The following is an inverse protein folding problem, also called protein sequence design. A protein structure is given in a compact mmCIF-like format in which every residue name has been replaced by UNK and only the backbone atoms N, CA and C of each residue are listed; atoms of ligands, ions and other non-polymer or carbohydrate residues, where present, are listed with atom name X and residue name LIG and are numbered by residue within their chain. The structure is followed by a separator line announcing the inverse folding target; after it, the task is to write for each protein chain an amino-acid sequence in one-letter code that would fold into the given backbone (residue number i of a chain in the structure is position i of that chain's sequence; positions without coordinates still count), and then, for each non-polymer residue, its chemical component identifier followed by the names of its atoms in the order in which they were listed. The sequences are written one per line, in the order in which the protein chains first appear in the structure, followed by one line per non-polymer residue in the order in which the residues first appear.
data_IF_496206966781
#
_entry.id   IF_496206966781
#
_cell.length_a   1.000
_cell.length_b   1.000
_cell.length_c   1.000
_cell.angle_alpha   90.00
_cell.angle_beta   90.00
_cell.angle_gamma   90.00
#
_symmetry.space_group_name_H-M   'P 1'
#
loop_
_entity.id
_entity.type
_entity.pdbx_description
1 polymer ?
#
# COMPACT_ATOMS: atom_id res chain seq x y z
N UNK A 1 -21.85 10.08 4.24
CA UNK A 1 -21.40 9.48 5.05
C UNK A 1 -21.82 10.84 6.00
N UNK A 2 -22.46 9.86 7.39
CA UNK A 2 -22.14 11.59 8.32
C UNK A 2 -21.06 11.62 9.13
N UNK A 3 -21.25 13.29 8.92
CA UNK A 3 -19.64 14.05 9.23
C UNK A 3 -18.94 13.47 10.05
N UNK A 4 -20.02 13.13 11.29
CA UNK A 4 -19.19 12.87 12.67
C UNK A 4 -18.52 11.31 12.21
N UNK A 5 -18.77 10.90 11.40
CA UNK A 5 -17.99 9.26 11.07
C UNK A 5 -16.44 9.48 10.65
N UNK A 6 -16.97 10.90 9.60
CA UNK A 6 -15.87 10.93 8.66
C UNK A 6 -14.90 11.72 9.81
N UNK A 7 -15.32 12.68 10.59
CA UNK A 7 -14.26 13.20 11.62
C UNK A 7 -13.60 12.19 12.17
N UNK A 8 -14.52 11.28 12.49
CA UNK A 8 -13.97 10.00 13.53
C UNK A 8 -12.52 9.57 13.16
N UNK A 9 -13.25 9.10 11.86
CA UNK A 9 -11.98 8.07 10.94
C UNK A 9 -10.76 9.04 10.94
N UNK A 10 -10.75 10.64 10.18
CA UNK A 10 -9.87 11.64 10.74
C UNK A 10 -9.16 11.41 11.62
N UNK A 11 -9.26 11.70 13.02
CA UNK A 11 -9.07 11.94 14.18
C UNK A 11 -8.65 10.19 14.40
N UNK A 12 -8.76 9.31 14.55
CA UNK A 12 -8.65 8.07 14.48
C UNK A 12 -6.95 7.79 13.58
N UNK A 13 -7.22 8.28 12.21
CA UNK A 13 -5.75 8.59 11.62
C UNK A 13 -5.37 9.27 11.83
N UNK A 14 -5.21 10.42 12.26
CA UNK A 14 -3.95 11.55 12.53
C UNK A 14 -3.57 10.95 14.00
N UNK A 15 -4.28 10.40 15.23
CA UNK A 15 -4.15 9.79 16.16
C UNK A 15 -2.84 8.38 15.71
N UNK A 16 -3.28 7.91 15.29
CA UNK A 16 -2.34 6.87 14.49
C UNK A 16 -0.94 6.86 14.45
N UNK A 17 -1.09 8.67 13.24
CA UNK A 17 0.39 9.13 12.83
C UNK A 17 1.12 9.66 13.89
N UNK A 18 0.52 10.27 14.62
CA UNK A 18 0.98 11.18 15.90
C UNK A 18 1.83 10.33 16.70
N UNK A 19 1.25 9.23 17.39
CA UNK A 19 1.24 8.29 18.04
C UNK A 19 2.83 7.11 17.95
N UNK A 20 2.94 7.19 16.22
CA UNK A 20 4.17 6.48 16.06
C UNK A 20 4.30 5.37 16.40
N UNK A 21 3.53 4.44 16.90
CA UNK A 21 3.12 3.03 17.63
C UNK A 21 2.61 2.09 16.49
N UNK A 22 3.37 0.96 16.07
CA UNK A 22 3.16 -0.06 15.13
C UNK A 22 1.80 -0.54 15.74
N UNK A 23 1.63 -0.49 16.91
CA UNK A 23 0.39 -1.75 16.82
C UNK A 23 -0.83 -0.63 17.05
N UNK A 24 -0.58 0.37 17.19
CA UNK A 24 -1.83 1.48 16.97
C UNK A 24 -2.45 1.35 15.50
N UNK A 25 -1.11 1.40 14.31
CA UNK A 25 -1.62 1.72 13.50
C UNK A 25 -1.70 0.43 12.62
N UNK A 26 -1.52 -0.77 12.87
CA UNK A 26 -2.14 -2.43 12.98
C UNK A 26 -3.55 -2.49 13.18
N UNK A 27 -3.95 -2.05 14.47
CA UNK A 27 -5.21 -2.18 14.97
C UNK A 27 -5.97 -1.06 14.05
N UNK A 28 -5.72 -0.56 14.15
CA UNK A 28 -6.33 0.98 13.32
C UNK A 28 -6.79 -0.02 11.46
N UNK A 29 -5.77 -0.39 11.14
CA UNK A 29 -5.68 -0.67 9.71
C UNK A 29 -6.88 -1.90 9.51
N UNK A 30 -6.40 -3.36 10.46
CA UNK A 30 -7.31 -4.25 10.74
C UNK A 30 -8.71 -3.73 10.72
N UNK A 31 -9.23 -3.08 11.84
CA UNK A 31 -10.53 -2.61 12.33
C UNK A 31 -11.30 -1.84 11.24
N UNK A 32 -10.44 -1.16 10.32
CA UNK A 32 -10.58 -0.48 9.23
C UNK A 32 -11.33 -1.34 7.93
N UNK A 33 -10.38 -2.56 8.16
CA UNK A 33 -10.85 -3.34 7.14
C UNK A 33 -11.95 -4.24 6.94
N UNK A 34 -12.37 -4.90 8.07
CA UNK A 34 -13.22 -5.50 8.77
C UNK A 34 -14.52 -4.72 8.75
N UNK A 35 -14.09 -3.67 9.16
CA UNK A 35 -15.50 -2.68 9.38
C UNK A 35 -16.27 -2.84 8.10
N UNK A 36 -15.03 -1.88 6.83
CA UNK A 36 -15.86 -1.77 5.44
C UNK A 36 -16.28 -3.43 5.06
N UNK A 37 -15.51 -4.09 4.94
CA UNK A 37 -16.20 -5.59 4.32
C UNK A 37 -17.25 -5.74 5.13
N UNK A 38 -17.30 -5.80 6.40
CA UNK A 38 -18.98 -6.23 7.10
C UNK A 38 -19.92 -5.39 6.71
N UNK A 39 -19.93 -3.98 6.79
CA UNK A 39 -20.43 -2.57 6.33
C UNK A 39 -21.27 -3.52 5.04
N UNK A 40 -20.35 -3.99 3.77
CA UNK A 40 -20.42 -4.14 2.65
C UNK A 40 -20.29 -5.58 2.42
N UNK A 41 -20.93 -6.30 2.97
CA UNK A 41 -20.95 -7.82 2.74
C UNK A 41 -21.03 -8.58 2.14
N UNK A 42 -22.48 -7.47 1.52
CA UNK A 42 -23.41 -8.16 0.15
C UNK A 42 -22.47 -7.45 -1.13
N UNK A 43 -21.61 -6.69 -1.29
CA UNK A 43 -20.65 -6.05 -1.99
C UNK A 43 -19.65 -7.09 -2.89
N UNK A 44 -19.98 -7.95 -3.70
CA UNK A 44 -18.79 -8.82 -4.30
C UNK A 44 -16.95 -8.30 -4.15
N UNK A 45 -17.71 -6.68 -5.12
CA UNK A 45 -16.41 -5.69 -5.56
C UNK A 45 -15.64 -5.03 -4.06
N UNK A 46 -16.26 -5.11 -3.14
CA UNK A 46 -15.65 -4.35 -1.82
C UNK A 46 -15.32 -5.26 -1.51
N UNK A 47 -15.81 -6.68 -1.14
CA UNK A 47 -15.55 -8.15 -0.27
C UNK A 47 -13.86 -8.54 -1.03
N UNK A 48 -14.15 -8.68 -2.08
CA UNK A 48 -12.83 -9.12 -2.84
C UNK A 48 -11.83 -8.15 -2.55
N UNK A 49 -11.80 -6.58 -2.76
CA UNK A 49 -11.21 -5.74 -2.19
C UNK A 49 -10.13 -6.03 -0.87
N UNK A 50 -11.57 -5.71 -0.18
CA UNK A 50 -10.58 -6.09 1.64
C UNK A 50 -10.08 -6.98 2.01
N UNK A 51 -10.61 -8.65 0.77
CA UNK A 51 -9.77 -9.68 1.16
C UNK A 51 -8.48 -9.68 0.01
N UNK A 52 -8.17 -9.06 -0.38
CA UNK A 52 -6.78 -8.56 -1.33
C UNK A 52 -6.26 -8.31 -0.49
N UNK A 53 -6.72 -7.39 0.03
CA UNK A 53 -5.81 -6.18 1.38
C UNK A 53 -5.88 -6.87 2.33
N UNK A 54 -6.54 -7.52 2.97
CA UNK A 54 -5.82 -8.90 4.27
C UNK A 54 -4.80 -9.30 4.09
N UNK A 55 -4.89 -10.55 2.36
CA UNK A 55 -4.05 -11.10 2.13
C UNK A 55 -2.48 -10.92 2.06
N UNK A 56 -2.82 -9.23 1.23
CA UNK A 56 -1.36 -8.73 1.31
C UNK A 56 -1.14 -8.53 2.86
N UNK A 57 -1.73 -7.99 3.36
CA UNK A 57 -1.23 -7.36 4.56
C UNK A 57 -0.55 -8.29 6.10
N UNK A 58 -1.36 -9.85 5.59
CA UNK A 58 -0.93 -10.67 6.83
C UNK A 58 0.14 -11.64 5.86
N UNK A 59 0.54 -11.50 4.75
CA UNK A 59 2.00 -12.19 4.20
C UNK A 59 3.01 -11.03 4.22
N UNK A 60 2.93 -9.82 4.01
CA UNK A 60 3.73 -8.37 4.69
C UNK A 60 4.25 -9.14 5.95
N UNK A 61 3.13 -9.26 6.86
CA UNK A 61 4.09 -9.04 8.22
C UNK A 61 4.36 -10.60 7.99
N UNK A 62 4.17 -11.58 7.62
CA UNK A 62 4.79 -12.81 8.28
C UNK A 62 6.09 -12.45 7.59
N UNK A 63 6.21 -12.28 6.38
CA UNK A 63 7.81 -11.88 5.70
C UNK A 63 8.21 -11.29 6.54
N UNK A 64 7.96 -9.87 6.97
CA UNK A 64 8.83 -9.26 7.72
C UNK A 64 9.17 -9.73 9.13
N UNK A 65 8.50 -10.15 9.78
CA UNK A 65 8.64 -10.74 11.40
C UNK A 65 9.98 -11.87 11.01
N UNK A 66 9.51 -12.82 10.00
CA UNK A 66 10.66 -13.99 9.96
C UNK A 66 11.57 -13.94 8.78
N UNK A 67 11.46 -13.45 7.77
CA UNK A 67 12.70 -13.11 7.06
C UNK A 67 13.12 -11.84 6.63
N UNK A 68 12.57 -10.77 6.52
CA UNK A 68 13.27 -9.45 6.50
C UNK A 68 14.59 -8.84 7.15
N UNK A 69 15.62 -8.94 6.98
CA UNK A 69 16.81 -8.54 7.97
C UNK A 69 16.56 -7.27 8.11
N UNK A 70 16.00 -6.26 8.97
CA UNK A 70 15.93 -4.99 9.54
C UNK A 70 16.96 -4.61 10.42
N UNK A 71 18.23 -5.18 10.70
CA UNK A 71 19.44 -5.01 11.29
C UNK A 71 20.33 -6.23 11.03
N UNK A 72 22.04 -5.78 11.22
CA UNK A 72 22.65 -6.60 10.88
C UNK A 72 24.13 -6.11 11.22
N UNK A 73 24.65 -6.96 12.03
CA UNK A 73 26.35 -6.51 12.25
C UNK A 73 27.21 -6.49 11.51
N UNK A 74 27.09 -7.74 10.38
CA UNK A 74 27.64 -8.23 9.16
C UNK A 74 27.71 -7.74 8.18
N UNK A 75 26.17 -6.92 7.60
CA UNK A 75 25.79 -6.18 6.76
C UNK A 75 26.03 -4.88 7.01
N UNK A 76 26.76 -4.05 6.04
CA UNK A 76 26.57 -2.48 5.48
C UNK A 76 24.98 -1.89 5.70
N UNK A 77 24.91 -0.67 6.06
CA UNK A 77 23.33 -0.16 6.15
C UNK A 77 23.12 0.18 4.74
N UNK A 78 23.95 0.24 3.41
CA UNK A 78 23.11 0.29 2.14
C UNK A 78 22.62 -1.18 1.62
N UNK A 79 23.04 -2.40 2.54
CA UNK A 79 22.53 -3.22 1.87
C UNK A 79 21.18 -3.72 2.30
N UNK A 80 21.18 -3.66 4.00
CA UNK A 80 20.08 -3.73 4.81
C UNK A 80 18.88 -2.81 4.23
N UNK A 81 19.16 -1.51 4.42
CA UNK A 81 18.17 -1.01 3.34
C UNK A 81 17.72 -0.60 1.97
N UNK A 82 18.47 -1.31 1.58
CA UNK A 82 17.96 -1.92 -0.09
C UNK A 82 17.15 -3.46 0.11
N UNK A 83 17.25 -4.12 0.98
CA UNK A 83 16.59 -5.28 1.16
C UNK A 83 15.09 -4.62 1.59
N UNK A 84 14.91 -3.74 2.59
CA UNK A 84 13.76 -3.14 2.79
C UNK A 84 12.87 -2.21 1.93
N UNK A 85 13.90 -0.92 1.28
CA UNK A 85 12.86 -0.59 0.33
C UNK A 85 12.79 -1.68 -1.09
N UNK A 86 13.51 -2.40 -1.29
CA UNK A 86 12.80 -3.87 -2.44
C UNK A 86 11.93 -4.33 -2.04
N UNK A 87 11.53 -5.09 -0.45
CA UNK A 87 10.78 -5.51 -0.29
C UNK A 87 9.32 -4.74 -0.74
N UNK A 88 9.54 -3.25 -0.05
CA UNK A 88 8.08 -2.53 0.17
C UNK A 88 7.58 -2.58 -1.10
N UNK A 89 8.56 -2.29 -1.71
CA UNK A 89 8.11 -1.88 -3.57
C UNK A 89 7.73 -3.18 -4.64
N UNK A 90 8.02 -4.50 -4.15
CA UNK A 90 7.54 -5.85 -4.11
C UNK A 90 6.24 -5.94 -4.18
N UNK A 91 6.48 -5.66 -2.58
CA UNK A 91 4.85 -5.75 -1.86
C UNK A 91 3.97 -4.58 -2.68
N UNK A 92 4.13 -3.71 -2.77
CA UNK A 92 3.22 -2.43 -3.17
C UNK A 92 3.18 -2.70 -4.79
N UNK A 93 4.18 -3.23 -5.48
CA UNK A 93 3.62 -3.68 -6.91
C UNK A 93 2.99 -5.17 -6.93
N UNK A 94 2.79 -6.21 -6.46
CA UNK A 94 2.15 -7.16 -6.23
C UNK A 94 0.58 -6.91 -5.90
N UNK A 95 0.54 -5.79 -4.89
CA UNK A 95 -0.92 -5.24 -4.35
C UNK A 95 -1.23 -4.80 -5.18
N UNK A 96 -0.90 -3.61 -6.06
CA UNK A 96 -1.52 -3.07 -7.58
C UNK A 96 -1.53 -4.15 -8.36
N UNK A 97 -0.83 -5.21 -8.64
CA UNK A 97 -1.37 -5.98 -9.67
C UNK A 97 -2.50 -6.76 -9.17
N UNK A 98 -3.07 -7.33 -8.00
CA UNK A 98 -3.88 -7.84 -7.55
C UNK A 98 -4.94 -7.07 -7.65
N UNK A 99 -5.37 -6.26 -7.18
CA UNK A 99 -6.19 -5.10 -7.28
C UNK A 99 -6.21 -5.01 -8.87
N UNK A 100 -5.71 -4.10 -9.80
CA UNK A 100 -5.67 -4.42 -11.40
C UNK A 100 -6.53 -5.60 -11.86
N UNK A 101 -6.13 -6.74 -11.50
CA UNK A 101 -6.93 -8.24 -11.81
C UNK A 101 -7.81 -8.61 -10.96
N UNK A 102 -8.05 -7.98 -10.19
CA UNK A 102 -9.03 -8.33 -9.17
C UNK A 102 -10.47 -8.39 -9.69
N UNK A 103 -10.86 -7.57 -10.80
CA UNK A 103 -12.23 -8.27 -11.70
C UNK A 103 -12.03 -9.00 -12.84
N UNK A 104 -11.77 -8.91 -13.62
CA UNK A 104 -11.80 -10.09 -14.28
C UNK A 104 -10.99 -11.64 -13.82
N UNK A 105 -10.48 -11.54 -12.45
CA UNK A 105 -10.09 -12.85 -11.83
C UNK A 105 -11.57 -13.12 -11.15
N UNK A 106 -12.23 -12.28 -10.64
CA UNK A 106 -13.59 -12.53 -10.22
C UNK A 106 -14.25 -12.79 -10.76
N UNK A 107 -14.39 -12.14 -11.97
CA UNK A 107 -15.44 -12.70 -13.45
C UNK A 107 -15.01 -14.14 -13.73
N UNK A 108 -13.86 -14.82 -13.79
CA UNK A 108 -13.15 -16.13 -14.35
C UNK A 108 -13.93 -17.20 -13.33
N UNK A 109 -13.30 -16.91 -11.90
CA UNK A 109 -13.87 -17.22 -10.46
C UNK A 109 -14.92 -17.98 -10.36
N UNK A 110 -16.17 -16.87 -11.00
CA UNK A 110 -17.41 -17.17 -11.00
C UNK A 110 -18.24 -17.94 -12.11
N UNK A 111 -17.80 -17.48 -13.47
CA UNK A 111 -18.27 -18.22 -14.63
C UNK A 111 -17.45 -19.37 -14.30
N UNK A 112 -16.58 -20.35 -13.89
CA UNK A 112 -16.21 -21.58 -13.32
C UNK A 112 -17.16 -22.37 -12.75
N UNK A 113 -17.93 -21.56 -11.88
CA UNK A 113 -18.78 -22.31 -10.95
C UNK A 113 -20.31 -21.45 -11.54
N UNK A 114 -20.46 -20.99 -12.61
CA UNK A 114 -21.93 -21.27 -12.98
C UNK A 114 -23.10 -20.00 -12.46
N UNK A 115 -22.22 -19.28 -11.76
CA UNK A 115 -22.70 -17.81 -10.95
C UNK A 115 -22.43 -16.56 -11.57
N UNK A 116 -23.71 -15.51 -11.57
CA UNK A 116 -23.84 -14.47 -12.31
C UNK A 116 -22.80 -13.26 -12.51
N UNK A 117 -21.89 -13.10 -13.43
CA UNK A 117 -20.92 -12.24 -13.29
C UNK A 117 -21.45 -10.78 -13.62
N UNK A 118 -22.45 -9.99 -13.68
CA UNK A 118 -22.97 -8.62 -14.37
C UNK A 118 -22.41 -7.75 -12.88
N UNK A 119 -22.96 -8.24 -11.91
CA UNK A 119 -22.46 -7.69 -10.47
C UNK A 119 -21.13 -7.61 -10.32
N UNK A 120 -20.02 -7.93 -10.70
CA UNK A 120 -18.27 -7.83 -10.80
C UNK A 120 -17.96 -6.39 -11.91
N UNK A 121 -18.09 -5.79 -10.99
CA UNK A 121 -17.16 -3.90 -12.10
C UNK A 121 -16.07 -3.44 -11.01
N UNK A 122 -15.40 -2.47 -11.59
CA UNK A 122 -14.40 -1.53 -11.14
C UNK A 122 -15.05 -0.45 -10.60
N UNK A 123 -14.89 -0.59 -9.51
CA UNK A 123 -15.50 0.92 -8.67
C UNK A 123 -13.91 2.12 -8.64
N UNK A 124 -15.04 3.17 -9.05
CA UNK A 124 -13.92 4.88 -8.87
C UNK A 124 -12.33 4.57 -7.85
N UNK A 125 -12.92 4.23 -6.86
CA UNK A 125 -11.90 3.46 -5.92
C UNK A 125 -11.36 2.97 -5.96
N UNK A 126 -11.05 2.04 -6.77
CA UNK A 126 -9.99 0.66 -7.09
C UNK A 126 -9.15 1.92 -8.20
N UNK A 127 -9.43 2.19 -9.02
CA UNK A 127 -8.57 3.00 -9.96
C UNK A 127 -7.69 4.00 -8.60
N UNK A 128 -8.61 4.48 -8.38
CA UNK A 128 -7.40 5.35 -6.94
C UNK A 128 -6.77 4.72 -6.54
N UNK A 129 -7.09 3.64 -5.78
CA UNK A 129 -6.06 2.96 -4.95
C UNK A 129 -5.07 2.41 -5.97
N UNK A 130 -5.01 1.85 -7.09
CA UNK A 130 -3.85 1.97 -7.84
C UNK A 130 -2.90 2.88 -8.27
N UNK A 131 -3.70 4.15 -8.84
CA UNK A 131 -2.86 5.29 -8.34
C UNK A 131 -2.21 5.49 -7.56
N UNK A 132 -2.67 5.38 -6.16
CA UNK A 132 -2.19 5.23 -4.77
C UNK A 132 -0.92 4.55 -4.43
N UNK A 133 -0.97 3.33 -4.88
CA UNK A 133 -0.21 2.31 -5.14
C UNK A 133 1.13 2.38 -5.74
N UNK A 134 0.89 3.31 -7.00
CA UNK A 134 1.95 3.79 -8.13
C UNK A 134 2.86 4.69 -7.43
N UNK A 135 2.31 5.81 -6.60
CA UNK A 135 2.86 6.69 -5.35
C UNK A 135 3.77 6.01 -4.42
N UNK A 136 3.23 4.98 -3.89
CA UNK A 136 3.86 4.15 -2.86
C UNK A 136 4.86 3.98 -3.28
N UNK A 137 5.05 2.79 -4.66
CA UNK A 137 6.23 2.35 -5.75
C UNK A 137 7.06 3.42 -6.02
N UNK A 138 6.84 4.89 -5.97
CA UNK A 138 7.56 5.77 -6.63
C UNK A 138 8.55 6.34 -5.23
N UNK A 139 8.06 5.97 -4.15
CA UNK A 139 8.67 6.23 -3.06
C UNK A 139 9.76 5.52 -2.75
N UNK A 140 9.46 4.04 -2.62
CA UNK A 140 10.40 2.84 -2.77
C UNK A 140 11.38 2.98 -3.61
N UNK A 141 11.26 3.19 -4.43
CA UNK A 141 12.21 3.31 -5.84
C UNK A 141 13.28 4.75 -5.75
N UNK A 142 12.63 5.81 -5.41
CA UNK A 142 13.32 6.62 -4.64
C UNK A 142 14.63 6.84 -3.35
N UNK A 143 13.95 6.04 -2.58
CA UNK A 143 14.54 5.78 -1.07
C UNK A 143 15.44 4.82 -1.45
N UNK A 144 15.32 3.75 -2.68
CA UNK A 144 16.31 2.54 -3.02
C UNK A 144 17.55 3.72 -3.63
N UNK A 145 17.04 4.15 -4.75
CA UNK A 145 18.13 5.01 -5.39
C UNK A 145 18.58 5.57 -4.99
N UNK A 146 17.99 6.44 -3.34
CA UNK A 146 19.23 7.46 -2.64
C UNK A 146 20.26 6.38 -2.24
N UNK A 147 19.32 5.71 -1.75
CA UNK A 147 20.36 5.03 -0.60
C UNK A 147 21.66 4.38 -1.16
N UNK A 148 21.65 4.09 -2.41
CA UNK A 148 22.44 3.38 -3.40
C UNK A 148 23.78 4.76 -3.36
N UNK A 149 22.86 5.97 -4.01
CA UNK A 149 23.95 7.11 -4.04
C UNK A 149 24.47 7.49 -2.81
N UNK A 150 24.22 7.50 -1.97
CA UNK A 150 24.95 8.02 -0.60
C UNK A 150 26.02 6.79 -0.34
N UNK A 151 25.51 5.60 -0.92
CA UNK A 151 27.16 4.42 -0.35
C UNK A 151 27.49 4.13 -1.67
N UNK A 152 28.14 5.36 -2.37
CA UNK A 152 28.97 4.78 -4.06
C UNK A 152 29.92 4.36 -3.60
N UNK A 153 31.07 5.01 -2.50
CA UNK A 153 32.09 4.46 -1.97
C UNK A 153 31.88 2.17 -1.91
N UNK A 154 30.35 1.79 -1.41
CA UNK A 154 30.45 0.91 -1.17
C UNK A 154 30.51 -0.07 -2.10
N UNK A 155 30.16 0.68 -3.26
CA UNK A 155 29.95 0.04 -5.12
C UNK A 155 31.11 0.86 -5.84
N UNK A 156 32.34 1.30 -5.25
CA UNK A 156 33.18 1.24 -5.74
C UNK A 156 33.76 2.50 -6.40
N UNK A 157 32.82 3.53 -6.15
CA UNK A 157 33.26 4.75 -6.63
C UNK A 157 34.49 5.29 -6.15
N UNK A 158 35.01 6.43 -6.40
CA UNK A 158 36.49 7.34 -5.62
C UNK A 158 35.46 7.75 -4.52
N UNK A 159 36.45 8.22 -3.57
CA UNK A 159 35.97 8.68 -1.90
C UNK A 159 35.59 10.40 -2.19
N UNK A 160 36.08 11.19 -3.49
CA UNK A 160 35.64 11.98 -3.95
C UNK A 160 34.40 12.25 -4.50
N UNK A 161 34.21 11.65 -5.27
CA UNK A 161 32.80 10.84 -6.04
C UNK A 161 31.84 11.11 -4.54
N UNK A 162 32.19 9.70 -3.88
CA UNK A 162 31.28 9.41 -2.85
C UNK A 162 30.93 10.59 -2.18
N UNK A 163 31.56 11.37 -1.56
CA UNK A 163 31.51 12.93 -0.74
C UNK A 163 30.58 13.35 -0.72
N UNK A 164 30.49 13.71 -2.46
CA UNK A 164 30.03 14.71 -2.68
C UNK A 164 28.15 14.28 -2.64
N UNK A 165 28.00 13.02 -2.38
CA UNK A 165 26.71 12.34 -2.51
C UNK A 165 26.60 11.84 -1.34
N UNK A 166 26.88 11.97 -0.11
CA UNK A 166 27.15 11.33 1.35
C UNK A 166 26.07 12.07 2.03
N UNK A 167 26.25 13.16 1.42
CA UNK A 167 24.59 14.44 2.50
C UNK A 167 23.18 14.41 1.44
N UNK A 168 23.06 13.49 0.02
CA UNK A 168 22.11 13.17 -0.15
C UNK A 168 20.63 12.89 0.70
N UNK A 169 19.40 13.95 1.12
CA UNK A 169 19.11 13.34 2.53
C UNK A 169 17.41 13.57 2.14
N UNK A 170 16.76 13.40 0.77
CA UNK A 170 15.43 14.12 0.30
C UNK A 170 14.35 13.23 0.90
N UNK A 171 14.60 11.81 0.28
CA UNK A 171 13.39 10.62 0.77
C UNK A 171 14.08 9.76 1.72
N UNK A 172 15.27 9.64 1.93
CA UNK A 172 16.27 8.61 2.62
C UNK A 172 15.09 8.79 4.36
N UNK A 173 15.57 9.68 5.35
CA UNK A 173 14.96 9.84 6.16
C UNK A 173 13.58 10.58 6.13
N UNK A 174 12.78 10.48 5.52
CA UNK A 174 11.86 11.21 5.39
C UNK A 174 10.75 9.96 5.09
N UNK A 175 11.71 8.72 4.17
CA UNK A 175 10.31 7.25 4.08
C UNK A 175 9.70 6.87 5.03
N UNK A 176 9.83 6.82 5.94
CA UNK A 176 8.94 5.86 7.21
C UNK A 176 7.59 7.03 7.19
N UNK A 177 8.30 8.60 7.14
CA UNK A 177 6.76 9.78 7.03
C UNK A 177 5.90 9.57 6.42
N UNK A 178 6.65 9.21 5.14
CA UNK A 178 5.85 9.43 3.57
C UNK A 178 5.05 8.22 3.42
N UNK A 179 5.39 7.27 4.20
CA UNK A 179 4.76 5.40 3.55
C UNK A 179 3.78 5.84 4.92
N UNK A 180 3.53 6.39 5.98
CA UNK A 180 2.62 6.48 6.76
C UNK A 180 1.31 7.77 6.63
N UNK A 181 1.85 8.90 5.92
CA UNK A 181 0.84 9.63 5.38
C UNK A 181 0.20 8.69 3.98
N UNK A 182 0.59 8.18 3.26
CA UNK A 182 0.29 7.39 2.25
C UNK A 182 -0.71 6.15 2.53
N UNK A 183 -0.75 5.34 3.53
CA UNK A 183 -1.15 4.65 4.11
C UNK A 183 -2.60 5.21 5.26
N UNK A 184 -2.23 6.33 5.58
CA UNK A 184 -3.73 6.88 6.07
C UNK A 184 -4.52 7.15 4.40
N UNK A 185 -3.79 7.71 3.54
CA UNK A 185 -5.08 7.67 2.02
C UNK A 185 -5.17 6.83 1.97
N UNK A 186 -4.76 5.75 1.87
CA UNK A 186 -5.19 4.28 1.37
C UNK A 186 -6.32 3.87 2.61
N UNK A 187 -6.62 4.33 3.71
CA UNK A 187 -7.42 3.61 4.40
C UNK A 187 -8.85 4.94 4.35
N UNK A 188 -8.39 5.74 3.97
CA UNK A 188 -9.25 7.07 3.97
C UNK A 188 -10.15 6.75 2.69
N UNK A 189 -9.22 6.19 1.51
CA UNK A 189 -10.31 5.75 0.37
C UNK A 189 -10.92 4.11 0.33
N UNK A 190 -10.47 3.44 1.26
CA UNK A 190 -11.29 2.07 1.73
C UNK A 190 -12.30 2.51 2.66
N UNK A 191 -12.47 3.94 3.47
CA UNK A 191 -13.60 4.16 3.96
C UNK A 191 -14.18 4.78 3.02
N UNK A 192 -14.09 5.44 1.79
CA UNK A 192 -14.84 6.12 0.73
C UNK A 192 -15.51 4.92 0.24
N UNK A 193 -15.27 3.78 0.45
CA UNK A 193 -16.31 2.46 -0.57
C UNK A 193 -17.45 2.66 0.25
N UNK A 194 -17.74 3.00 1.63
CA UNK A 194 -18.64 3.27 2.27
C UNK A 194 -19.81 4.24 1.63
N UNK A 195 -19.30 4.67 0.60
CA UNK A 195 -20.73 5.97 0.09
C UNK A 195 -20.71 5.86 -1.59
N UNK A 196 -21.21 6.66 -1.24
CA UNK A 196 -22.02 6.53 -3.26
C UNK A 196 -20.89 7.03 -4.51
N UNK A 197 -20.10 8.21 -4.06
CA UNK A 197 -19.10 8.44 -4.81
C UNK A 197 -18.31 7.21 -4.94
N UNK A 198 -17.46 6.71 -3.65
CA UNK A 198 -16.90 5.72 -3.90
C UNK A 198 -16.96 4.30 -4.65
N UNK A 199 -18.44 4.17 -4.55
CA UNK A 199 -19.14 3.19 -5.48
C UNK A 199 -19.84 3.41 -6.88
N UNK A 200 -19.18 4.59 -7.27
CA UNK A 200 -19.24 5.09 -8.53
C UNK A 200 -18.87 3.95 -9.05
N UNK A 201 -19.02 3.17 -10.33
CA UNK A 201 -19.18 2.12 -11.11
C UNK A 201 -17.80 3.26 -12.45
N UNK A 202 -16.77 2.36 -12.34
CA UNK A 202 -15.60 3.49 -13.48
C UNK A 202 -16.38 2.95 -14.99
N UNK A 203 -16.54 3.86 -15.53
CA UNK A 203 -16.97 4.03 -16.80
C UNK A 203 -15.82 3.39 -17.68
N UNK A 204 -15.26 2.54 -17.59
CA UNK A 204 -14.55 2.12 -19.08
C UNK A 204 -15.11 2.97 -20.45
N UNK A 205 -13.92 3.22 -21.40
CA UNK A 205 -14.61 4.15 -22.44
C UNK A 205 -15.04 2.13 -22.79
N UNK A 206 -16.00 2.11 -23.44
CA UNK A 206 -16.23 0.96 -24.41
C UNK A 206 -15.22 0.59 -25.47
N UNK A 207 -14.50 -0.07 -25.23
CA UNK A 207 -13.64 -0.80 -26.49
C UNK A 207 -14.91 -1.57 -27.20
N UNK A 208 -15.48 -1.23 -27.62
CA UNK A 208 -15.98 -2.61 -28.89
C UNK A 208 -15.29 -2.50 -29.94
#
# INVERSE_FOLDING_TARGET
MNMIKLTLIILGMTFAIVSKDPLYMAILVNVTIFTVMLINRHDINIVSLCLIFLIVKLTETIIWENFIVTKSETMSSMWVNAIIFAFHFIIDLSLMIMVMLRAPYTRGWLAARNKPIDKVHIYRAEVAFVSLFFAFMLVDLAALLENFIRHLDEIGFSDETAEVFSNWNWIYYQYEHIKIVLTSISYLLLWSMTIAVGKEKHRTADLS
#
